data_IF_284260663381
#
_entry.id   IF_284260663381
#
_cell.length_a   1.000
_cell.length_b   1.000
_cell.length_c   1.000
_cell.angle_alpha   90.00
_cell.angle_beta   90.00
_cell.angle_gamma   90.00
#
_symmetry.space_group_name_H-M   'P 1'
#
loop_
_entity.id
_entity.type
_entity.pdbx_description
1 polymer ?
#
# COMPACT_ATOMS: atom_id res chain seq x y z
N UNK A 1 35.08 -5.76 15.23
CA UNK A 1 33.56 -6.43 15.02
C UNK A 1 32.81 -4.90 14.34
N UNK A 2 32.62 -5.21 13.15
CA UNK A 2 31.83 -3.79 12.28
C UNK A 2 30.22 -3.79 13.32
N UNK A 3 30.10 -1.98 14.04
CA UNK A 3 29.13 -1.80 14.10
C UNK A 3 27.79 -2.29 13.08
N UNK A 4 27.13 -2.97 13.74
CA UNK A 4 25.68 -3.18 13.06
C UNK A 4 24.93 -1.91 12.91
N UNK A 5 24.60 -1.32 12.09
CA UNK A 5 23.68 -0.34 11.71
C UNK A 5 22.18 -0.71 12.99
N UNK A 6 22.19 0.55 13.67
CA UNK A 6 21.24 0.78 14.24
C UNK A 6 19.76 0.43 12.75
N UNK A 7 18.32 0.63 13.57
CA UNK A 7 17.40 0.37 12.32
C UNK A 7 17.27 1.47 11.69
N UNK A 8 16.78 1.78 10.43
CA UNK A 8 16.52 3.40 9.98
C UNK A 8 15.69 4.13 10.89
N UNK A 9 15.62 5.41 11.22
CA UNK A 9 14.12 6.10 12.31
C UNK A 9 12.97 6.01 11.47
N UNK A 10 12.36 7.33 11.61
CA UNK A 10 11.47 7.46 10.80
C UNK A 10 11.37 7.49 9.63
N UNK A 11 10.12 6.78 8.87
CA UNK A 11 10.43 7.30 7.18
C UNK A 11 10.56 8.53 6.92
N UNK A 12 11.18 8.80 5.15
CA UNK A 12 11.30 10.33 5.38
C UNK A 12 10.06 10.52 4.94
N UNK A 13 9.82 11.86 4.87
CA UNK A 13 8.62 12.80 4.27
C UNK A 13 9.13 13.41 3.05
N UNK A 14 8.69 12.92 1.83
CA UNK A 14 8.95 14.17 1.06
C UNK A 14 8.45 15.43 0.90
N UNK A 15 9.37 16.47 0.33
CA UNK A 15 8.87 17.81 0.21
C UNK A 15 8.67 18.31 -1.50
N UNK A 16 7.54 18.67 -1.46
CA UNK A 16 6.68 18.97 -3.29
C UNK A 16 7.99 20.10 -3.56
N UNK A 17 8.35 21.25 -2.89
CA UNK A 17 9.02 21.77 -3.38
C UNK A 17 10.38 21.38 -4.30
N UNK A 18 10.98 19.86 -3.76
CA UNK A 18 12.10 19.56 -4.61
C UNK A 18 11.73 18.76 -6.00
N UNK A 19 10.27 18.84 -5.92
CA UNK A 19 9.75 18.62 -7.76
C UNK A 19 10.08 19.02 -8.44
N UNK A 20 9.67 18.86 -9.83
CA UNK A 20 9.62 19.45 -11.34
C UNK A 20 8.05 20.15 -11.04
N UNK A 21 8.04 21.27 -12.01
CA UNK A 21 6.31 21.56 -12.33
C UNK A 21 5.85 20.62 -12.50
N UNK A 22 6.14 19.71 -13.76
CA UNK A 22 5.51 18.65 -14.11
C UNK A 22 5.19 17.58 -13.58
N UNK A 23 5.87 17.35 -12.44
CA UNK A 23 5.54 16.09 -11.49
C UNK A 23 4.45 16.67 -10.46
N UNK A 24 4.91 18.22 -9.85
CA UNK A 24 3.85 18.71 -9.01
C UNK A 24 2.66 18.65 -9.67
N UNK A 25 2.27 19.14 -11.44
CA UNK A 25 0.96 18.82 -11.96
C UNK A 25 0.44 17.75 -12.00
N UNK A 26 1.54 16.84 -12.54
CA UNK A 26 1.08 15.45 -12.47
C UNK A 26 0.24 14.53 -10.81
N UNK A 27 1.07 15.35 -9.83
CA UNK A 27 0.31 14.65 -8.67
C UNK A 27 -1.16 15.76 -8.47
N UNK A 28 -0.93 16.71 -8.78
CA UNK A 28 -2.24 17.45 -8.71
C UNK A 28 -3.60 16.96 -9.31
N UNK A 29 -3.33 16.63 -10.25
CA UNK A 29 -4.36 15.73 -12.02
C UNK A 29 -4.71 14.60 -10.35
N UNK A 30 -4.08 13.73 -9.70
CA UNK A 30 -4.27 12.74 -8.96
C UNK A 30 -5.25 13.05 -7.90
N UNK A 31 -4.54 14.07 -7.36
CA UNK A 31 -5.38 14.71 -5.89
C UNK A 31 -6.86 15.50 -6.92
N UNK A 32 -6.99 15.92 -7.60
CA UNK A 32 -8.32 16.88 -8.46
C UNK A 32 -9.07 15.26 -8.38
N UNK A 33 -8.44 14.10 -8.76
CA UNK A 33 -9.12 12.66 -9.09
C UNK A 33 -9.86 12.01 -7.48
N UNK A 34 -9.38 11.86 -6.49
CA UNK A 34 -8.98 11.73 -5.38
C UNK A 34 -10.37 12.96 -4.93
N UNK A 35 -10.51 13.96 -4.66
CA UNK A 35 -11.59 14.70 -4.17
C UNK A 35 -13.23 14.42 -5.30
N UNK A 36 -12.59 14.11 -6.74
CA UNK A 36 -13.69 14.04 -7.30
C UNK A 36 -14.54 12.64 -7.05
N UNK A 37 -13.63 11.61 -6.97
CA UNK A 37 -14.50 10.11 -6.15
C UNK A 37 -15.10 10.40 -4.83
N UNK A 38 -14.42 11.22 -3.93
CA UNK A 38 -14.53 11.36 -2.81
C UNK A 38 -16.28 12.35 -2.84
N UNK A 39 -16.00 13.64 -3.56
CA UNK A 39 -17.55 14.48 -3.85
C UNK A 39 -18.30 13.48 -4.18
N UNK A 40 -18.15 13.18 -5.18
CA UNK A 40 -19.40 11.77 -5.80
C UNK A 40 -20.22 11.22 -4.83
N UNK A 41 -19.42 9.80 -4.22
CA UNK A 41 -19.58 9.65 -2.64
C UNK A 41 -20.39 10.53 -2.10
N UNK A 42 -20.03 11.24 -1.21
CA UNK A 42 -20.65 12.30 -0.71
C UNK A 42 -22.11 12.53 -1.07
N UNK A 43 -22.21 12.65 -2.41
CA UNK A 43 -23.64 13.35 -3.05
C UNK A 43 -24.14 12.38 -3.04
N UNK A 44 -23.83 11.38 -2.90
CA UNK A 44 -25.46 9.93 -2.10
C UNK A 44 -25.03 9.80 -0.46
N UNK A 45 -24.01 10.39 -0.21
CA UNK A 45 -24.42 10.03 1.63
C UNK A 45 -23.74 8.83 1.86
N UNK A 46 -22.68 8.41 0.91
CA UNK A 46 -21.67 7.52 0.76
C UNK A 46 -20.29 7.75 1.11
N UNK A 47 -19.54 6.42 1.26
CA UNK A 47 -18.16 6.93 1.75
C UNK A 47 -17.36 5.57 0.89
N UNK A 48 -16.18 5.87 1.47
CA UNK A 48 -15.35 4.72 0.42
C UNK A 48 -15.38 3.18 1.08
N UNK A 49 -15.23 3.16 2.17
CA UNK A 49 -15.44 2.12 2.69
C UNK A 49 -16.44 1.65 3.45
N UNK A 50 -17.72 2.31 3.38
CA UNK A 50 -18.90 1.74 3.66
C UNK A 50 -19.45 1.11 1.65
N UNK A 51 -18.87 1.19 0.82
CA UNK A 51 -19.31 1.23 -0.51
C UNK A 51 -18.11 -0.02 -1.06
N UNK A 52 -17.00 -0.51 0.05
CA UNK A 52 -16.69 -1.98 -0.31
C UNK A 52 -17.62 -2.81 0.62
N UNK A 53 -17.97 -2.41 1.79
CA UNK A 53 -18.85 -3.21 2.80
C UNK A 53 -20.07 -3.46 2.07
N UNK A 54 -20.97 -2.93 1.46
CA UNK A 54 -21.86 -2.69 0.85
C UNK A 54 -22.27 -4.06 0.40
N UNK A 55 -23.66 -4.76 0.83
CA UNK A 55 -23.44 -6.01 0.38
C UNK A 55 -22.55 -7.10 0.81
N UNK A 56 -21.74 -7.42 1.44
CA UNK A 56 -20.92 -8.79 1.71
C UNK A 56 -21.74 -9.05 2.84
N UNK A 57 -22.33 -8.48 3.84
CA UNK A 57 -23.21 -9.31 4.96
C UNK A 57 -22.60 -9.16 6.49
N UNK A 58 -22.45 -9.59 7.35
CA UNK A 58 -22.45 -9.23 8.26
C UNK A 58 -20.61 -9.06 8.52
N UNK A 59 -20.49 -7.97 8.94
CA UNK A 59 -18.70 -7.29 9.24
C UNK A 59 -17.99 -8.22 10.10
N UNK A 60 -16.88 -8.92 9.96
CA UNK A 60 -16.42 -9.58 10.91
C UNK A 60 -14.88 -9.36 10.42
N UNK A 61 -14.27 -9.50 11.89
CA UNK A 61 -12.42 -8.70 11.85
C UNK A 61 -12.05 -9.43 11.43
N UNK A 62 -10.99 -9.09 10.55
CA UNK A 62 -9.60 -10.27 9.79
C UNK A 62 -9.93 -10.35 8.63
N UNK A 63 -11.46 -10.85 8.37
CA UNK A 63 -12.19 -11.02 6.91
C UNK A 63 -11.96 -10.14 5.48
N UNK A 64 -11.60 -10.01 4.63
CA UNK A 64 -11.46 -9.62 3.16
C UNK A 64 -12.48 -8.89 2.74
N UNK A 65 -12.89 -7.79 2.58
CA UNK A 65 -13.64 -7.22 1.97
C UNK A 65 -13.10 -6.75 0.44
N UNK A 66 -13.79 -6.75 -0.34
CA UNK A 66 -15.10 -7.73 -0.61
C UNK A 66 -14.43 -8.96 -0.67
N UNK A 67 -15.53 -10.19 -0.77
CA UNK A 67 -14.91 -11.57 0.02
C UNK A 67 -14.31 -12.20 -0.86
N UNK A 68 -13.82 -11.73 -2.31
CA UNK A 68 -13.27 -12.24 -3.62
C UNK A 68 -12.44 -11.51 -3.41
N UNK A 69 -11.67 -10.44 -3.02
CA UNK A 69 -11.00 -9.10 -2.97
C UNK A 69 -11.11 -8.38 -4.69
N UNK A 70 -10.82 -7.08 -4.77
CA UNK A 70 -11.08 -6.78 -6.26
C UNK A 70 -9.70 -6.79 -6.89
N UNK A 71 -9.78 -7.84 -8.00
CA UNK A 71 -9.14 -7.69 -9.20
C UNK A 71 -8.89 -7.12 -10.75
N UNK A 72 -8.44 -5.95 -10.98
CA UNK A 72 -8.37 -6.06 -12.34
C UNK A 72 -6.93 -6.91 -13.31
N UNK A 73 -7.83 -7.54 -14.28
CA UNK A 73 -7.15 -8.36 -15.38
C UNK A 73 -6.37 -7.49 -16.64
N UNK A 74 -6.52 -6.50 -16.69
CA UNK A 74 -5.97 -5.53 -17.45
C UNK A 74 -4.53 -5.26 -16.82
N UNK A 75 -4.55 -4.38 -15.56
CA UNK A 75 -3.76 -3.95 -15.02
C UNK A 75 -2.84 -4.65 -14.26
N UNK A 76 -3.47 -6.19 -14.15
CA UNK A 76 -2.85 -6.90 -13.04
C UNK A 76 -3.19 -6.59 -11.43
N UNK A 77 -3.56 -5.21 -11.21
CA UNK A 77 -4.18 -4.66 -9.72
C UNK A 77 -4.50 -5.49 -9.15
N UNK A 78 -4.40 -5.25 -7.55
CA UNK A 78 -5.16 -6.34 -6.65
C UNK A 78 -5.62 -5.47 -5.45
N UNK A 79 -6.83 -5.33 -4.80
CA UNK A 79 -6.52 -4.46 -3.48
C UNK A 79 -7.50 -5.68 -3.05
N UNK A 80 -7.74 -5.96 -0.74
CA UNK A 80 -8.68 -6.19 -0.32
C UNK A 80 -8.96 -4.94 0.89
N UNK A 81 -9.91 -4.70 1.40
CA UNK A 81 -10.09 -4.08 2.69
C UNK A 81 -10.27 -5.25 4.09
N UNK A 82 -9.71 -5.13 5.32
CA UNK A 82 -10.03 -5.40 6.42
C UNK A 82 -9.76 -4.31 7.53
N UNK A 83 -10.30 -5.27 8.84
CA UNK A 83 -10.02 -4.60 10.37
C UNK A 83 -9.22 -5.56 11.19
N UNK A 84 -8.81 -5.21 11.94
CA UNK A 84 -8.51 -5.46 13.03
C UNK A 84 -9.24 -4.96 14.33
N UNK A 85 -10.56 -4.68 14.36
CA UNK A 85 -11.43 -4.75 15.32
C UNK A 85 -10.84 -2.81 15.90
N UNK A 86 -11.83 -2.65 17.07
CA UNK A 86 -11.63 -1.77 18.02
C UNK A 86 -10.22 -1.34 18.89
N UNK A 87 -9.37 -2.59 18.82
CA UNK A 87 -8.48 -2.46 19.62
C UNK A 87 -6.98 -1.88 18.61
N UNK A 88 -7.33 -1.38 17.99
CA UNK A 88 -6.44 -0.58 16.74
C UNK A 88 -6.91 1.21 16.21
N UNK A 89 -7.82 1.53 17.24
CA UNK A 89 -8.23 2.96 17.11
C UNK A 89 -7.09 3.82 17.11
N UNK A 90 -6.91 4.89 16.15
CA UNK A 90 -8.29 5.55 15.71
C UNK A 90 -8.36 4.59 13.79
N UNK A 91 -7.80 3.64 13.86
CA UNK A 91 -7.90 3.17 12.97
C UNK A 91 -9.27 2.11 12.65
N UNK A 92 -9.97 2.29 11.68
CA UNK A 92 -11.19 1.22 11.62
C UNK A 92 -10.78 0.74 10.49
N UNK A 93 -9.91 0.56 9.59
CA UNK A 93 -9.21 -0.52 9.15
C UNK A 93 -8.60 0.27 7.83
N UNK A 94 -8.09 -0.53 7.05
CA UNK A 94 -7.00 -0.35 5.96
C UNK A 94 -7.20 -1.25 4.52
N UNK A 95 -6.87 -0.60 3.78
CA UNK A 95 -6.46 -1.65 2.79
C UNK A 95 -5.36 -2.20 2.07
N UNK A 96 -5.14 -3.40 1.58
CA UNK A 96 -3.72 -3.89 1.12
C UNK A 96 -3.89 -3.39 -0.74
N UNK A 97 -3.22 -3.33 -0.96
CA UNK A 97 -2.77 -3.15 -2.69
C UNK A 97 -1.37 -4.07 -2.96
N UNK A 98 -1.87 -4.60 -4.01
CA UNK A 98 -1.19 -5.52 -4.90
C UNK A 98 -1.16 -5.63 -6.21
N UNK A 99 0.22 -5.83 -6.91
CA UNK A 99 0.11 -6.12 -8.16
C UNK A 99 0.27 -7.85 -8.13
N UNK A 100 -0.97 -8.52 -9.10
CA UNK A 100 -0.29 -10.20 -9.69
C UNK A 100 0.97 -9.55 -10.78
N UNK A 101 2.32 -10.04 -10.19
CA UNK A 101 3.42 -10.41 -10.81
C UNK A 101 3.35 -11.86 -11.77
N UNK A 102 2.97 -12.78 -11.36
CA UNK A 102 2.74 -13.91 -11.96
C UNK A 102 2.65 -13.85 -13.97
N UNK A 103 1.47 -13.23 -14.49
CA UNK A 103 1.27 -12.78 -15.29
C UNK A 103 2.86 -11.85 -16.29
N UNK A 104 2.75 -11.02 -15.41
CA UNK A 104 4.02 -9.88 -15.90
C UNK A 104 5.10 -10.43 -16.67
N UNK A 105 5.11 -9.70 -17.90
CA UNK A 105 6.22 -10.07 -19.30
C UNK A 105 6.99 -8.62 -19.18
N UNK A 106 8.66 -8.58 -18.94
CA UNK A 106 9.03 -9.72 -18.53
C UNK A 106 8.68 -10.05 -16.89
N UNK A 107 9.04 -11.06 -16.62
CA UNK A 107 8.81 -11.69 -14.58
C UNK A 107 9.35 -10.52 -13.90
N UNK A 108 9.58 -9.57 -13.23
CA UNK A 108 9.84 -8.62 -12.42
C UNK A 108 10.61 -9.70 -11.73
N UNK A 109 12.17 -9.35 -10.69
CA UNK A 109 12.79 -9.44 -9.99
C UNK A 109 12.51 -9.30 -8.64
N UNK A 110 12.68 -10.72 -8.19
CA UNK A 110 12.39 -10.96 -6.89
C UNK A 110 13.38 -10.72 -5.74
N UNK A 111 13.47 -10.55 -4.57
CA UNK A 111 14.84 -11.13 -3.79
C UNK A 111 14.83 -13.05 -3.27
N UNK A 112 16.17 -12.72 -3.36
CA UNK A 112 16.35 -14.46 -2.84
C UNK A 112 16.01 -14.49 -1.45
N UNK A 113 15.36 -15.78 -1.76
CA UNK A 113 14.78 -16.24 0.16
C UNK A 113 16.08 -16.64 0.47
N UNK A 114 15.97 -16.97 1.71
CA UNK A 114 17.00 -17.51 2.89
C UNK A 114 16.84 -19.56 2.39
N UNK A 115 17.97 -19.70 2.36
CA UNK A 115 17.86 -21.60 2.24
C UNK A 115 17.26 -22.12 2.53
N UNK A 116 16.30 -21.28 4.00
CA UNK A 116 15.74 -22.37 5.03
C UNK A 116 14.87 -21.71 4.93
N UNK A 117 14.12 -20.71 4.09
CA UNK A 117 12.84 -19.64 4.15
C UNK A 117 11.67 -20.67 3.81
N UNK A 118 10.42 -20.75 3.68
CA UNK A 118 9.11 -21.38 3.35
C UNK A 118 9.06 -20.89 2.04
N UNK A 119 8.62 -21.68 1.59
CA UNK A 119 8.30 -21.39 -0.45
C UNK A 119 7.52 -20.21 -0.26
N UNK A 120 7.96 -19.14 -1.09
CA UNK A 120 7.16 -17.83 -1.64
C UNK A 120 6.09 -18.01 -2.76
N UNK A 121 4.61 -17.78 -2.51
CA UNK A 121 4.27 -17.58 -4.18
C UNK A 121 5.12 -17.20 -5.10
N UNK A 122 4.66 -18.22 -6.54
CA UNK A 122 4.83 -17.69 -7.35
C UNK A 122 4.42 -18.46 -8.74
N UNK A 123 4.93 -17.96 -9.38
CA UNK A 123 3.92 -18.10 -10.98
C UNK A 123 2.59 -16.99 -11.05
N UNK A 124 1.60 -17.71 -11.01
CA UNK A 124 0.29 -17.24 -11.16
C UNK A 124 0.05 -16.82 -9.76
N UNK A 125 0.44 -17.44 -8.74
CA UNK A 125 0.06 -17.35 -7.21
C UNK A 125 0.95 -16.15 -6.76
N UNK A 126 2.46 -15.76 -7.64
CA UNK A 126 2.90 -14.55 -7.15
C UNK A 126 2.11 -12.96 -6.97
N UNK A 127 2.52 -12.55 -5.59
CA UNK A 127 1.57 -11.58 -5.65
C UNK A 127 2.41 -10.31 -4.66
N UNK A 128 2.92 -9.22 -5.16
CA UNK A 128 3.48 -7.58 -4.58
C UNK A 128 2.69 -7.11 -3.60
N UNK A 129 2.74 -6.73 -2.66
CA UNK A 129 2.34 -6.05 -1.96
C UNK A 129 3.21 -4.61 -2.32
N UNK A 130 1.95 -3.84 -2.52
CA UNK A 130 2.55 -2.28 -2.87
C UNK A 130 2.47 -1.12 -1.62
N UNK A 131 1.50 -0.82 -1.13
CA UNK A 131 1.51 -0.10 -0.07
C UNK A 131 0.04 -0.80 0.65
N UNK A 132 -0.01 -0.62 2.05
CA UNK A 132 -1.57 -0.32 2.66
C UNK A 132 -2.41 1.06 3.32
N UNK A 133 -3.17 1.32 3.06
CA UNK A 133 -4.03 2.53 3.24
C UNK A 133 -4.64 2.21 4.53
N UNK A 134 -3.96 3.22 5.47
CA UNK A 134 -4.77 3.26 6.86
C UNK A 134 -6.22 4.31 6.30
N UNK A 135 -7.70 3.80 7.18
CA UNK A 135 -8.79 4.51 6.97
C UNK A 135 -9.42 4.57 8.52
N UNK A 136 -9.84 6.18 8.64
CA UNK A 136 -10.45 6.38 9.62
C UNK A 136 -11.98 5.72 9.73
N UNK A 137 -12.87 6.00 10.82
CA UNK A 137 -14.12 5.70 10.75
C UNK A 137 -15.46 6.14 9.86
N UNK A 138 -14.73 7.70 9.59
CA UNK A 138 -15.58 8.16 8.13
C UNK A 138 -15.71 7.65 7.08
N UNK A 139 -13.96 7.03 6.91
CA UNK A 139 -14.01 6.64 5.06
C UNK A 139 -12.79 7.60 4.66
N UNK A 140 -11.72 8.39 5.72
CA UNK A 140 -11.15 9.22 5.53
C UNK A 140 -9.71 8.52 5.62
N UNK A 141 -8.63 8.84 4.71
CA UNK A 141 -7.57 8.21 4.74
C UNK A 141 -6.83 8.73 6.09
N UNK A 142 -5.88 7.57 6.50
CA UNK A 142 -5.03 8.78 7.84
C UNK A 142 -3.55 8.24 7.59
N UNK A 143 -3.17 7.16 6.45
CA UNK A 143 -1.79 7.31 6.39
C UNK A 143 -1.28 5.92 5.43
N UNK A 144 -0.19 5.78 5.08
CA UNK A 144 0.27 4.84 4.57
C UNK A 144 1.22 3.93 5.35
N UNK A 145 1.21 2.91 5.53
CA UNK A 145 2.25 2.07 5.98
C UNK A 145 2.90 1.01 4.99
N UNK A 146 3.81 0.28 4.89
CA UNK A 146 4.38 -0.71 4.87
C UNK A 146 4.83 -1.60 5.64
N UNK A 147 4.45 -3.02 5.18
CA UNK A 147 4.45 -4.44 6.07
C UNK A 147 5.77 -5.14 5.59
N UNK A 148 5.76 -6.05 6.70
CA UNK A 148 6.77 -7.15 6.39
C UNK A 148 6.28 -8.48 5.53
N UNK A 149 7.03 -9.33 5.05
CA UNK A 149 6.74 -10.26 4.14
C UNK A 149 5.28 -11.04 4.53
N UNK A 150 5.35 -12.01 6.10
CA UNK A 150 4.71 -12.72 6.88
C UNK A 150 3.29 -11.94 6.92
N UNK A 151 3.29 -10.66 6.92
CA UNK A 151 1.53 -9.62 7.06
C UNK A 151 0.94 -10.69 5.69
N UNK A 152 1.24 -10.02 4.51
CA UNK A 152 0.66 -10.70 3.28
C UNK A 152 0.92 -11.90 2.74
N UNK A 153 2.04 -12.56 3.32
CA UNK A 153 2.21 -13.82 2.57
C UNK A 153 2.92 -14.11 1.13
N UNK A 154 3.35 -12.50 0.81
CA UNK A 154 3.25 -11.84 -0.43
C UNK A 154 4.91 -12.32 -1.38
N UNK A 155 4.82 -12.83 -2.21
CA UNK A 155 6.81 -13.07 -3.32
C UNK A 155 7.52 -11.87 -2.43
N UNK A 156 8.29 -11.52 -2.29
CA UNK A 156 9.22 -10.44 -1.69
C UNK A 156 9.77 -10.19 -3.15
N UNK A 157 9.74 -8.49 -3.14
CA UNK A 157 10.69 -7.91 -4.45
C UNK A 157 10.82 -6.44 -3.59
N UNK A 158 12.23 -6.86 -3.90
CA UNK A 158 13.15 -5.34 -3.32
C UNK A 158 12.66 -4.11 -3.61
N UNK A 159 12.58 -2.84 -2.64
CA UNK A 159 12.01 -1.71 -3.30
C UNK A 159 12.63 -1.20 -4.74
N UNK A 160 13.80 -1.29 -4.88
CA UNK A 160 13.92 -0.60 -6.68
C UNK A 160 13.05 -1.23 -7.68
N UNK A 161 12.70 -2.37 -7.39
CA UNK A 161 11.74 -3.28 -8.58
C UNK A 161 10.10 -2.75 -8.35
N UNK A 162 9.50 -3.02 -6.89
CA UNK A 162 8.48 -2.37 -6.81
C UNK A 162 8.48 -0.90 -7.23
N UNK A 163 9.17 -0.48 -6.39
CA UNK A 163 8.89 1.61 -7.80
C UNK A 163 8.77 1.56 -9.17
N UNK A 164 9.48 0.78 -9.88
CA UNK A 164 9.18 -0.05 -11.25
C UNK A 164 7.88 -0.13 -11.70
N UNK A 165 7.25 -0.89 -10.63
CA UNK A 165 6.00 -1.49 -10.73
C UNK A 165 5.03 -0.52 -10.22
N UNK A 166 4.95 0.29 -9.20
CA UNK A 166 3.91 1.18 -8.95
C UNK A 166 3.16 1.84 -10.05
N UNK A 167 3.72 2.65 -10.81
CA UNK A 167 2.60 3.11 -12.13
C UNK A 167 2.18 1.94 -12.87
N UNK A 168 2.24 1.10 -12.85
CA UNK A 168 1.07 -0.20 -12.92
C UNK A 168 -0.40 -0.13 -12.32
N UNK A 169 0.15 -0.34 -11.11
CA UNK A 169 -1.36 0.20 -10.36
C UNK A 169 -2.68 0.88 -11.09
N UNK A 170 -3.46 0.37 -11.29
CA UNK A 170 -4.59 0.71 -11.60
C UNK A 170 -5.70 -0.19 -11.80
N UNK A 171 -7.15 0.10 -11.15
CA UNK A 171 -8.29 -0.41 -10.61
C UNK A 171 -9.25 0.77 -11.44
N UNK A 172 -9.85 0.46 -12.53
CA UNK A 172 -11.18 1.80 -13.25
C UNK A 172 -12.36 1.00 -13.60
N UNK A 173 -12.35 -0.76 -13.02
CA UNK A 173 -13.90 -0.93 -13.54
C UNK A 173 -14.78 -0.58 -12.21
N UNK A 174 -16.23 -0.60 -12.42
CA UNK A 174 -17.32 -0.34 -11.96
C UNK A 174 -17.17 -0.86 -10.87
N UNK A 175 -16.83 -2.88 -10.57
CA UNK A 175 -17.38 -3.35 -9.30
C UNK A 175 -15.70 -3.10 -8.09
N UNK A 176 -16.43 -3.07 -7.09
CA UNK A 176 -17.82 -2.63 -6.43
C UNK A 176 -18.42 -1.44 -6.52
N UNK A 177 -17.52 -0.71 -6.74
CA UNK A 177 -18.22 0.79 -6.65
C UNK A 177 -16.64 1.54 -7.61
N UNK A 178 -17.13 2.06 -8.84
CA UNK A 178 -16.20 2.69 -9.53
C UNK A 178 -15.18 3.47 -8.96
N UNK A 179 -16.18 4.83 -8.02
CA UNK A 179 -15.53 5.71 -7.57
C UNK A 179 -14.42 5.38 -6.22
N UNK A 180 -14.70 3.99 -5.60
CA UNK A 180 -13.85 4.08 -4.71
C UNK A 180 -12.64 3.14 -5.45
N UNK A 181 -12.70 2.96 -6.35
CA UNK A 181 -11.79 2.26 -7.86
C UNK A 181 -10.85 2.89 -7.84
N UNK A 182 -11.22 3.97 -9.27
CA UNK A 182 -10.29 5.31 -9.34
C UNK A 182 -9.93 5.99 -8.22
N UNK A 183 -10.47 5.91 -6.91
CA UNK A 183 -9.80 6.72 -5.42
C UNK A 183 -8.54 6.24 -5.24
N UNK A 184 -8.70 4.92 -5.24
CA UNK A 184 -7.30 4.11 -4.51
C UNK A 184 -6.31 3.80 -5.43
N UNK A 185 -6.32 4.20 -7.12
CA UNK A 185 -5.65 4.08 -8.03
C UNK A 185 -4.96 5.66 -7.83
N UNK A 186 -5.96 6.67 -8.01
CA UNK A 186 -5.52 8.56 -7.47
C UNK A 186 -5.15 8.30 -6.48
N UNK A 187 -5.03 7.78 -5.22
CA UNK A 187 -4.43 8.03 -4.12
C UNK A 187 -2.91 7.46 -3.91
N UNK A 188 -2.75 6.49 -4.73
CA UNK A 188 -1.60 5.96 -4.57
C UNK A 188 -0.43 6.87 -6.02
N UNK A 189 -1.05 6.95 -6.80
CA UNK A 189 -0.81 7.85 -7.64
C UNK A 189 -0.29 9.46 -7.12
N UNK A 190 -1.05 10.15 -6.35
CA UNK A 190 -0.99 11.43 -5.73
C UNK A 190 0.13 11.22 -4.40
N UNK A 191 0.17 9.97 -3.53
CA UNK A 191 1.35 9.89 -3.01
C UNK A 191 2.09 8.93 -3.33
N UNK A 192 2.76 9.02 -4.52
CA UNK A 192 3.72 7.89 -4.95
C UNK A 192 4.77 8.05 -4.66
N UNK A 193 5.45 9.46 -4.50
CA UNK A 193 6.68 9.70 -3.55
C UNK A 193 7.18 8.91 -2.32
N UNK A 194 5.46 9.36 -1.81
CA UNK A 194 5.42 8.84 0.12
C UNK A 194 5.67 7.15 0.17
N UNK A 195 5.07 6.56 -1.27
CA UNK A 195 5.44 5.18 -1.07
C UNK A 195 6.64 4.68 -1.59
N UNK A 196 7.37 5.37 -2.11
CA UNK A 196 8.57 5.37 -2.81
C UNK A 196 9.55 5.12 -1.24
N UNK A 197 9.53 5.95 -0.80
CA UNK A 197 10.64 6.33 0.60
C UNK A 197 9.56 5.56 1.79
N UNK A 198 8.77 5.31 1.62
CA UNK A 198 8.05 3.70 2.42
C UNK A 198 8.67 2.50 2.07
N UNK A 199 8.67 2.48 0.97
CA UNK A 199 9.31 0.87 0.64
C UNK A 199 10.71 0.89 0.95
N UNK A 200 11.47 2.00 0.10
CA UNK A 200 12.66 2.20 0.57
C UNK A 200 13.01 1.97 2.18
N UNK A 201 12.39 2.86 2.78
CA UNK A 201 12.32 2.48 4.30
C UNK A 201 12.30 0.93 4.81
N UNK A 202 11.56 0.23 4.21
CA UNK A 202 11.17 -1.09 4.85
C UNK A 202 11.93 -1.94 4.11
N UNK A 203 13.13 -1.69 3.39
CA UNK A 203 14.22 -2.76 2.81
C UNK A 203 15.19 -2.34 3.77
N UNK A 204 15.57 -1.02 4.23
CA UNK A 204 16.57 -1.20 5.12
C UNK A 204 16.02 -1.38 6.70
N UNK A 205 15.08 -1.30 7.04
CA UNK A 205 14.64 -2.23 8.61
C UNK A 205 14.77 -3.24 8.13
N UNK A 206 14.20 -4.19 6.90
CA UNK A 206 14.24 -5.53 7.28
C UNK A 206 16.13 -5.79 7.18
N UNK A 207 16.60 -5.21 6.50
CA UNK A 207 17.96 -5.31 6.10
C UNK A 207 18.86 -5.26 7.58
N UNK A 208 18.91 -4.25 7.89
CA UNK A 208 19.03 -3.46 9.95
C UNK A 208 18.63 -4.94 10.92
N UNK A 209 17.69 -5.10 10.41
CA UNK A 209 17.32 -6.50 11.42
C UNK A 209 17.63 -7.59 11.17
N UNK A 210 18.01 -7.81 9.98
CA UNK A 210 18.92 -9.04 9.44
C UNK A 210 19.98 -9.37 9.98
N UNK A 211 20.54 -8.39 9.80
CA UNK A 211 22.15 -7.63 10.32
C UNK A 211 22.79 -7.86 12.21
N UNK A 212 21.32 -7.36 12.50
CA UNK A 212 21.01 -7.54 14.33
C UNK A 212 20.84 -8.95 14.61
N UNK A 213 20.31 -9.87 13.92
CA UNK A 213 19.74 -11.23 13.92
C UNK A 213 20.14 -12.12 13.64
N UNK A 214 20.90 -12.57 12.88
CA UNK A 214 21.86 -13.16 11.62
C UNK A 214 21.17 -14.56 11.46
N UNK A 215 20.79 -15.10 12.51
CA UNK A 215 20.02 -16.74 12.81
C UNK A 215 18.40 -16.77 12.90
N UNK A 216 17.85 -15.43 12.67
CA UNK A 216 16.05 -15.22 12.33
C UNK A 216 15.94 -15.18 10.91
N UNK A 217 14.80 -15.13 10.41
CA UNK A 217 14.69 -15.05 9.02
C UNK A 217 13.39 -13.74 9.52
N UNK A 218 14.40 -12.47 8.99
CA UNK A 218 13.79 -11.35 9.31
C UNK A 218 12.41 -11.05 8.29
N UNK A 219 11.90 -11.54 7.26
CA UNK A 219 10.64 -11.38 6.55
C UNK A 219 9.66 -12.69 7.07
N UNK A 220 10.00 -13.75 8.32
CA UNK A 220 8.79 -13.96 8.93
C UNK A 220 9.10 -13.52 10.22
N UNK A 221 9.78 -12.62 10.61
CA UNK A 221 9.50 -11.98 12.38
C UNK A 221 8.31 -11.57 12.85
N UNK A 222 7.68 -12.19 13.59
CA UNK A 222 6.36 -11.10 14.01
C UNK A 222 6.81 -10.02 14.99
N UNK A 223 7.68 -9.41 15.27
CA UNK A 223 8.28 -8.84 16.37
C UNK A 223 8.20 -7.13 14.59
N UNK A 224 8.57 -7.66 13.48
CA UNK A 224 8.16 -6.93 12.35
C UNK A 224 6.91 -6.73 11.86
N UNK A 225 5.85 -6.12 12.13
CA UNK A 225 4.52 -6.02 11.25
C UNK A 225 4.49 -5.21 10.47
N UNK A 226 4.37 -3.99 10.71
CA UNK A 226 4.83 -2.83 10.05
C UNK A 226 6.20 -2.19 10.36
N UNK A 227 7.21 -2.14 8.78
CA UNK A 227 8.37 -1.92 9.00
C UNK A 227 8.27 0.12 9.15
N UNK A 228 7.24 0.98 8.53
CA UNK A 228 7.14 2.04 8.87
C UNK A 228 5.62 2.29 8.40
N UNK A 229 5.38 4.09 8.88
CA UNK A 229 3.75 4.79 8.55
C UNK A 229 4.34 6.41 8.53
N UNK A 230 3.84 6.74 7.36
CA UNK A 230 3.65 8.02 6.96
C UNK A 230 1.86 8.65 7.32
N UNK A 231 1.65 9.49 8.05
CA UNK A 231 0.28 10.21 8.15
C UNK A 231 0.11 10.84 7.00
N UNK A 232 -0.94 11.24 6.08
CA UNK A 232 -1.12 11.63 4.94
C UNK A 232 -2.50 12.39 4.83
N UNK A 233 -2.44 13.72 4.61
CA UNK A 233 -3.71 14.69 4.43
C UNK A 233 -3.54 15.02 2.76
N UNK A 234 -4.56 14.86 2.04
CA UNK A 234 -5.07 14.96 0.66
C UNK A 234 -4.64 16.29 0.50
N UNK A 235 -5.32 17.11 1.54
CA UNK A 235 -5.41 18.67 1.03
C UNK A 235 -4.34 19.56 1.60
N UNK A 236 -3.59 18.83 2.57
CA UNK A 236 -2.36 19.69 2.62
C UNK A 236 -0.97 19.00 1.90
N UNK A 237 -1.02 17.74 1.33
CA UNK A 237 -0.45 17.84 0.50
C UNK A 237 -0.64 18.20 -1.27
N UNK A 238 -1.81 18.63 -1.41
CA UNK A 238 -1.90 19.34 -2.08
C UNK A 238 -1.81 20.80 -2.40
N UNK A 239 -2.30 21.20 -1.17
CA UNK A 239 -1.55 22.64 -0.97
C UNK A 239 -0.29 23.10 -1.08
N UNK A 240 0.81 22.29 -0.64
CA UNK A 240 2.06 22.18 -0.98
C UNK A 240 2.41 22.11 -2.47
N UNK A 241 2.12 21.15 -2.98
CA UNK A 241 2.51 20.95 -4.53
C UNK A 241 2.02 22.51 -5.07
N UNK A 242 1.33 23.15 -4.83
CA UNK A 242 0.59 24.43 -5.39
C UNK A 242 1.76 25.62 -4.96
N UNK A 243 2.49 25.48 -4.04
CA UNK A 243 3.25 26.67 -3.25
C UNK A 243 4.82 26.78 -3.79
#
# INVERSE_FOLDING_TARGET
>A
MPHSPSPPGTPRVPLARTFTPQMRESLLVAGQEVHECMRVLEKAELNLVGEILRGQGEFVEFEHYPHDDVSDHETHSQYYYHSHGDNRRPEHGHFHTFIRTGELVPTPKTAQPRPDADEWPSGDAALAHIISIAMDDWGYPLGLFATNRWVTGETWYPAPTLIQLLPRFEIDHAYPSWPTNRWITALLRLFRPHIEELLLHRDAVIQAWQQNHPEQDALEDRALEITGYIPISVEQWMHELTS
#
